data_IF_463755599240
#
_entry.id   IF_463755599240
#
_cell.length_a   1.000
_cell.length_b   1.000
_cell.length_c   1.000
_cell.angle_alpha   90.00
_cell.angle_beta   90.00
_cell.angle_gamma   90.00
#
_symmetry.space_group_name_H-M   'P 1'
#
loop_
_entity.id
_entity.type
_entity.pdbx_description
1 polymer ?
#
# COMPACT_ATOMS: atom_id res chain seq x y z
N UNK A 1 -53.84 -36.62 -20.91
CA UNK A 1 -52.69 -35.39 -21.58
C UNK A 1 -51.91 -34.45 -20.40
N UNK A 2 -50.64 -35.32 -20.22
CA UNK A 2 -49.86 -34.86 -19.29
C UNK A 2 -48.94 -33.78 -20.16
N UNK A 3 -49.49 -32.40 -19.60
CA UNK A 3 -48.71 -31.69 -20.22
C UNK A 3 -47.36 -31.27 -19.90
N UNK A 4 -46.28 -31.82 -20.56
CA UNK A 4 -44.79 -31.31 -20.21
C UNK A 4 -44.74 -29.49 -20.07
N UNK A 5 -45.26 -29.12 -19.10
CA UNK A 5 -44.68 -27.62 -18.42
C UNK A 5 -42.98 -27.32 -18.42
N UNK A 6 -42.39 -27.44 -20.29
CA UNK A 6 -40.89 -26.69 -20.43
C UNK A 6 -40.89 -25.76 -19.75
N UNK A 7 -39.75 -25.96 -18.51
CA UNK A 7 -39.23 -24.96 -17.54
C UNK A 7 -38.61 -23.82 -18.83
N UNK A 8 -39.43 -22.87 -18.41
CA UNK A 8 -39.05 -21.21 -19.47
C UNK A 8 -38.42 -20.89 -17.91
N UNK A 9 -37.84 -20.79 -17.20
CA UNK A 9 -37.17 -20.23 -16.32
C UNK A 9 -36.27 -19.11 -16.79
N UNK A 10 -36.28 -17.66 -16.94
CA UNK A 10 -35.64 -17.14 -17.37
C UNK A 10 -34.14 -17.04 -15.79
N UNK A 11 -32.87 -17.67 -16.19
CA UNK A 11 -32.63 -17.18 -15.23
C UNK A 11 -32.63 -15.68 -14.00
N UNK A 12 -32.65 -16.14 -12.99
CA UNK A 12 -32.92 -14.79 -12.08
C UNK A 12 -31.55 -13.95 -11.86
N UNK A 13 -30.77 -13.18 -12.41
CA UNK A 13 -29.34 -13.11 -12.27
C UNK A 13 -29.80 -12.25 -10.90
N UNK A 14 -29.47 -12.83 -9.56
CA UNK A 14 -29.47 -12.10 -7.98
C UNK A 14 -27.69 -11.62 -7.84
N UNK A 15 -27.83 -10.23 -7.32
CA UNK A 15 -26.80 -9.74 -7.17
C UNK A 15 -26.14 -9.99 -5.37
N UNK A 16 -25.35 -10.88 -5.94
CA UNK A 16 -24.61 -11.16 -3.95
C UNK A 16 -23.62 -9.88 -3.91
N UNK A 17 -23.68 -9.39 -2.97
CA UNK A 17 -22.40 -8.75 -2.26
C UNK A 17 -21.66 -9.64 -1.12
N UNK A 18 -20.64 -9.65 -1.94
CA UNK A 18 -19.29 -10.56 -1.18
C UNK A 18 -18.84 -9.69 -0.36
N UNK A 19 -18.41 -9.90 0.97
CA UNK A 19 -17.12 -9.00 1.40
C UNK A 19 -16.00 -9.32 0.78
N UNK A 20 -15.36 -8.48 0.40
CA UNK A 20 -13.68 -8.50 -0.11
C UNK A 20 -12.89 -8.12 1.46
N UNK A 21 -11.72 -8.51 1.06
CA UNK A 21 -11.05 -8.29 2.11
C UNK A 21 -10.17 -6.73 1.35
N UNK A 22 -10.07 -6.17 2.41
CA UNK A 22 -10.15 -4.61 1.89
C UNK A 22 -8.44 -3.94 3.19
N UNK A 23 -7.73 -3.51 2.59
CA UNK A 23 -6.31 -3.17 2.98
C UNK A 23 -6.56 -2.10 3.76
N UNK A 24 -6.42 -1.95 5.29
CA UNK A 24 -6.67 -0.88 6.07
C UNK A 24 -5.98 0.47 5.73
N UNK A 25 -4.65 0.14 5.06
CA UNK A 25 -4.17 1.07 4.55
C UNK A 25 -4.44 1.55 3.39
N UNK A 26 -5.21 2.86 2.69
CA UNK A 26 -5.61 3.00 1.23
C UNK A 26 -4.03 3.94 0.52
N UNK A 27 -3.78 4.39 1.01
CA UNK A 27 -2.44 4.94 0.92
C UNK A 27 -0.87 5.13 1.46
N UNK A 28 -0.44 4.24 1.13
CA UNK A 28 0.93 4.30 1.33
C UNK A 28 1.97 5.24 1.29
N UNK A 29 2.40 5.87 2.38
CA UNK A 29 3.34 6.82 2.26
C UNK A 29 4.42 6.74 1.21
N UNK A 30 5.18 7.33 0.38
CA UNK A 30 6.05 6.90 -0.44
C UNK A 30 7.73 7.20 0.46
N UNK A 31 8.12 6.10 0.00
CA UNK A 31 9.32 5.82 1.01
C UNK A 31 10.39 7.20 -0.25
N UNK A 32 11.06 7.88 0.58
CA UNK A 32 12.07 8.55 0.10
C UNK A 32 13.36 8.25 -0.83
N UNK A 33 13.67 9.03 -1.66
CA UNK A 33 14.89 8.81 -2.05
C UNK A 33 16.00 9.24 -1.90
N UNK A 34 16.94 8.22 -1.12
CA UNK A 34 17.83 8.75 -0.25
C UNK A 34 19.27 9.06 -0.60
N UNK A 35 19.95 9.79 -0.59
CA UNK A 35 21.32 9.87 -1.15
C UNK A 35 22.27 9.05 -0.88
N UNK A 36 22.04 9.26 0.20
CA UNK A 36 22.90 7.95 1.36
C UNK A 36 23.20 6.75 0.83
N UNK A 37 21.74 5.87 0.48
CA UNK A 37 22.02 5.05 -0.09
C UNK A 37 22.19 4.40 -1.83
N UNK A 38 22.60 5.45 -2.07
CA UNK A 38 23.21 5.54 -3.64
C UNK A 38 24.85 5.70 -3.54
N UNK A 39 24.97 6.20 -2.41
CA UNK A 39 26.93 5.95 -2.12
C UNK A 39 27.53 4.76 -2.27
N UNK A 40 28.28 4.39 -3.12
CA UNK A 40 29.27 3.48 -3.02
C UNK A 40 30.04 3.35 -1.55
N UNK A 41 30.47 1.68 -1.29
CA UNK A 41 30.90 1.61 0.29
C UNK A 41 32.08 2.32 0.08
N UNK A 42 32.62 2.64 -0.83
CA UNK A 42 34.43 3.08 -0.61
C UNK A 42 34.15 4.74 -0.65
N UNK A 43 32.52 5.30 -0.82
CA UNK A 43 32.86 6.40 -0.59
C UNK A 43 33.44 7.36 0.47
N UNK A 44 33.97 8.53 0.69
CA UNK A 44 34.66 8.90 1.97
C UNK A 44 33.60 9.03 2.95
N UNK A 45 33.96 8.86 4.18
CA UNK A 45 33.20 9.48 5.24
C UNK A 45 32.56 10.70 5.24
N UNK A 46 33.61 11.68 4.90
CA UNK A 46 32.72 12.91 4.77
C UNK A 46 31.18 13.19 4.26
N UNK A 47 31.73 12.67 2.97
CA UNK A 47 30.38 12.64 2.00
C UNK A 47 29.26 11.49 2.50
N UNK A 48 29.18 10.43 2.81
CA UNK A 48 28.51 9.98 3.53
C UNK A 48 27.79 10.82 4.77
N UNK A 49 28.30 11.04 5.57
CA UNK A 49 27.92 12.01 6.82
C UNK A 49 27.24 13.05 6.25
N UNK A 50 27.98 13.73 5.18
CA UNK A 50 26.47 14.84 4.90
C UNK A 50 25.49 14.17 3.66
N UNK A 51 25.44 13.10 3.56
CA UNK A 51 24.23 12.49 2.62
C UNK A 51 23.21 12.28 3.41
N UNK A 52 23.43 11.70 4.66
CA UNK A 52 22.97 10.96 5.89
C UNK A 52 22.06 12.60 6.32
N UNK A 53 22.64 13.74 6.44
CA UNK A 53 22.45 14.90 7.46
C UNK A 53 21.19 15.54 6.83
N UNK A 54 21.62 15.07 5.00
CA UNK A 54 20.43 15.68 4.10
C UNK A 54 19.13 15.04 3.98
N UNK A 55 19.17 13.71 4.65
CA UNK A 55 18.05 12.48 4.24
C UNK A 55 17.56 12.34 5.75
N UNK A 56 17.89 12.73 6.87
CA UNK A 56 17.51 12.41 8.20
C UNK A 56 16.30 13.47 8.85
N UNK A 57 16.20 14.47 8.09
CA UNK A 57 14.68 15.57 8.50
C UNK A 57 13.92 14.41 7.09
N UNK A 58 14.63 14.35 6.34
CA UNK A 58 13.06 13.49 4.95
C UNK A 58 12.73 12.56 6.34
N UNK A 59 13.51 11.47 6.51
CA UNK A 59 13.64 10.24 7.13
C UNK A 59 12.52 10.45 8.12
N UNK A 60 12.89 11.36 9.16
CA UNK A 60 12.12 11.34 10.33
C UNK A 60 10.08 11.89 9.62
N UNK A 61 10.31 12.47 8.90
CA UNK A 61 8.92 13.29 8.68
C UNK A 61 8.25 11.93 7.93
N UNK A 62 8.73 11.03 6.99
CA UNK A 62 8.26 9.58 6.30
C UNK A 62 8.11 8.62 7.33
N UNK A 63 8.85 8.58 8.19
CA UNK A 63 8.59 7.72 9.51
C UNK A 63 7.48 8.18 10.18
N UNK A 64 7.56 9.03 10.83
CA UNK A 64 5.94 9.86 11.57
C UNK A 64 4.63 9.62 10.84
N UNK A 65 4.56 9.38 9.13
CA UNK A 65 3.35 9.85 8.34
C UNK A 65 3.19 7.94 8.14
N UNK A 66 4.07 7.07 8.30
CA UNK A 66 4.17 5.95 8.42
C UNK A 66 3.64 5.00 9.38
N UNK A 67 3.97 5.25 10.97
CA UNK A 67 3.58 5.27 12.14
C UNK A 67 2.04 5.74 12.05
N UNK A 68 1.57 6.71 11.66
CA UNK A 68 0.42 7.40 11.91
C UNK A 68 -0.45 6.36 11.04
N UNK A 69 -0.06 6.39 9.68
CA UNK A 69 -1.09 5.36 9.15
C UNK A 69 -0.83 4.04 9.47
N UNK A 70 -0.39 3.39 10.49
CA UNK A 70 -0.10 2.41 10.66
C UNK A 70 -1.28 2.04 12.41
N UNK A 71 -0.95 3.19 12.81
CA UNK A 71 -1.78 4.03 13.72
C UNK A 71 -3.16 3.82 13.47
N UNK A 72 -4.14 4.25 12.33
CA UNK A 72 -5.09 4.58 11.81
C UNK A 72 -5.68 3.28 11.60
N UNK A 73 -4.79 2.39 11.86
CA UNK A 73 -5.14 0.69 11.00
C UNK A 73 -5.11 -0.71 12.50
N UNK A 74 -5.01 -0.05 13.61
CA UNK A 74 -4.79 -0.83 14.63
C UNK A 74 -7.02 -1.36 15.16
#
# INVERSE_FOLDING_TARGET
>A
MLALAGCAARPVAETVRLPVFAPCIAAVPVKPDYEFGKLAMAAPDGEKILALARDWPRARWYEGQLEAALAGCR
#
